data_IF_476002308273
#
_entry.id   IF_476002308273
#
_cell.length_a   1.000
_cell.length_b   1.000
_cell.length_c   1.000
_cell.angle_alpha   90.00
_cell.angle_beta   90.00
_cell.angle_gamma   90.00
#
_symmetry.space_group_name_H-M   'P 1'
#
loop_
_entity.id
_entity.type
_entity.pdbx_description
1 polymer ?
#
# COMPACT_ATOMS: atom_id res chain seq x y z
N UNK A 1 27.18 14.24 -2.78
CA UNK A 1 27.14 13.31 -4.53
C UNK A 1 26.42 12.17 -4.40
N UNK A 2 25.33 11.92 -4.50
CA UNK A 2 24.84 10.82 -5.33
C UNK A 2 22.82 10.97 -4.40
N UNK A 3 22.22 11.95 -5.68
CA UNK A 3 20.80 11.87 -5.89
C UNK A 3 20.98 12.31 -7.22
N UNK A 4 21.23 11.40 -8.10
CA UNK A 4 20.79 11.22 -9.73
C UNK A 4 19.93 10.30 -9.80
N UNK A 5 18.92 10.72 -9.17
CA UNK A 5 17.76 9.79 -9.80
C UNK A 5 17.32 9.77 -11.00
N UNK A 6 17.42 7.82 -10.60
CA UNK A 6 17.55 7.06 -11.77
C UNK A 6 16.12 6.71 -12.33
N UNK A 7 15.49 7.60 -12.60
CA UNK A 7 14.33 7.49 -13.66
C UNK A 7 14.47 6.85 -15.05
N UNK A 8 14.63 5.43 -15.32
CA UNK A 8 14.91 4.86 -16.41
C UNK A 8 15.34 3.33 -16.37
N UNK A 9 15.84 3.30 -15.03
CA UNK A 9 16.47 1.96 -15.10
C UNK A 9 15.78 0.72 -14.69
N UNK A 10 15.37 -0.12 -15.43
CA UNK A 10 14.82 -1.74 -14.61
C UNK A 10 15.04 -1.76 -13.45
N UNK A 11 14.34 -2.08 -12.34
CA UNK A 11 14.73 -2.66 -11.28
C UNK A 11 14.34 -3.74 -11.07
N UNK A 12 15.29 -4.83 -10.80
CA UNK A 12 14.58 -6.45 -10.54
C UNK A 12 14.29 -6.04 -9.28
N UNK A 13 12.88 -6.55 -9.07
CA UNK A 13 12.25 -6.95 -8.11
C UNK A 13 12.50 -8.30 -7.15
N UNK A 14 13.59 -9.28 -7.66
CA UNK A 14 13.86 -9.87 -6.54
C UNK A 14 15.34 -9.45 -5.69
N UNK A 15 15.95 -9.09 -6.12
CA UNK A 15 16.90 -7.57 -5.90
C UNK A 15 16.20 -6.99 -4.51
N UNK A 16 15.32 -5.81 -5.11
CA UNK A 16 14.76 -5.16 -4.69
C UNK A 16 13.41 -5.91 -3.39
N UNK A 17 13.37 -6.94 -3.87
CA UNK A 17 12.50 -7.42 -2.24
C UNK A 17 13.47 -8.19 -1.33
N UNK A 18 15.00 -8.32 -1.63
CA UNK A 18 15.96 -8.84 -0.65
C UNK A 18 16.23 -7.65 0.22
N UNK A 19 16.55 -6.57 -0.51
CA UNK A 19 17.08 -5.48 -0.26
C UNK A 19 15.90 -4.75 0.64
N UNK A 20 14.53 -4.73 0.57
CA UNK A 20 13.14 -4.40 1.18
C UNK A 20 13.23 -5.22 2.46
N UNK A 21 13.35 -6.87 2.14
CA UNK A 21 13.46 -7.08 3.54
C UNK A 21 14.45 -6.87 4.82
N UNK A 22 16.03 -6.82 3.81
CA UNK A 22 16.92 -6.46 4.58
C UNK A 22 16.77 -4.76 5.90
N UNK A 23 15.89 -3.82 4.92
CA UNK A 23 15.85 -2.56 5.56
C UNK A 23 14.81 -2.81 6.48
N UNK A 24 13.76 -3.61 6.83
CA UNK A 24 12.88 -3.65 7.37
C UNK A 24 13.00 -4.51 8.53
N UNK A 25 14.27 -5.26 8.72
CA UNK A 25 14.23 -5.64 9.40
C UNK A 25 15.66 -4.92 10.44
N UNK A 26 16.07 -4.43 9.97
CA UNK A 26 16.99 -3.21 10.37
C UNK A 26 16.52 -2.54 11.43
N UNK A 27 15.47 -1.80 10.32
CA UNK A 27 14.53 -0.80 11.64
C UNK A 27 13.33 -1.93 12.43
N UNK A 28 13.20 -2.77 12.51
CA UNK A 28 12.22 -3.28 13.53
C UNK A 28 13.31 -3.72 14.49
N UNK A 29 14.25 -3.82 14.41
CA UNK A 29 15.37 -3.88 15.70
C UNK A 29 15.68 -3.08 16.16
N UNK A 30 15.73 -1.62 15.43
CA UNK A 30 16.18 -0.44 16.30
C UNK A 30 14.85 0.15 16.89
N UNK A 31 13.79 0.17 16.09
CA UNK A 31 12.66 1.08 16.61
C UNK A 31 11.37 0.65 17.09
N UNK A 32 11.66 -1.22 16.59
CA UNK A 32 10.30 -1.98 16.97
C UNK A 32 9.43 -1.96 15.84
N UNK A 33 8.46 -2.94 16.20
CA UNK A 33 7.35 -3.29 14.58
C UNK A 33 7.23 -1.63 13.76
N UNK A 34 6.95 -1.71 12.63
CA UNK A 34 6.64 -0.73 11.65
C UNK A 34 5.29 -0.35 12.42
N UNK A 35 5.56 1.12 12.05
CA UNK A 35 4.01 1.63 13.12
C UNK A 35 3.22 1.88 11.74
N UNK A 36 2.44 0.57 10.95
CA UNK A 36 1.87 0.96 9.78
C UNK A 36 0.61 1.91 9.97
N UNK A 37 0.81 3.00 9.20
CA UNK A 37 -0.93 3.88 9.75
C UNK A 37 -1.40 2.81 8.55
N UNK A 38 -2.45 2.09 9.03
CA UNK A 38 -3.74 1.40 8.98
C UNK A 38 -4.40 2.69 8.10
N UNK A 39 -4.87 2.79 7.54
CA UNK A 39 -5.67 3.88 6.77
C UNK A 39 -7.17 2.70 7.46
N UNK A 40 -7.53 3.39 8.47
CA UNK A 40 -8.22 3.29 9.65
C UNK A 40 -9.99 3.24 9.26
N UNK A 41 -10.04 3.29 8.10
CA UNK A 41 -11.49 3.64 7.31
C UNK A 41 -12.13 4.87 7.66
N UNK A 42 -11.76 5.29 9.34
CA UNK A 42 -12.67 6.21 9.82
C UNK A 42 -12.58 7.69 9.02
N UNK A 43 -11.96 8.16 8.04
CA UNK A 43 -11.67 9.33 7.34
C UNK A 43 -12.27 8.76 6.03
N UNK A 44 -13.57 8.64 6.19
CA UNK A 44 -14.09 8.01 4.89
C UNK A 44 -15.19 9.53 4.55
N UNK A 45 -15.08 10.01 3.39
CA UNK A 45 -15.56 11.69 2.93
C UNK A 45 -16.83 11.10 2.68
N UNK A 46 -18.31 11.65 3.02
CA UNK A 46 -19.06 11.46 2.03
C UNK A 46 -19.18 10.92 1.04
N UNK A 47 -18.49 11.58 0.06
CA UNK A 47 -18.29 10.93 -1.17
C UNK A 47 -18.02 9.98 -1.29
N UNK A 48 -16.62 9.14 -0.50
CA UNK A 48 -16.16 8.07 -0.38
C UNK A 48 -17.00 6.90 -0.45
N UNK A 49 -17.73 7.07 1.01
CA UNK A 49 -18.74 5.98 1.15
C UNK A 49 -20.16 6.02 0.09
N UNK A 50 -20.45 7.02 -0.83
CA UNK A 50 -21.45 6.89 -1.69
C UNK A 50 -20.82 6.14 -3.08
N UNK A 51 -19.65 6.60 -3.21
CA UNK A 51 -18.91 5.59 -4.16
C UNK A 51 -19.10 3.87 -3.91
N UNK A 52 -18.84 3.60 -2.45
CA UNK A 52 -18.74 2.25 -2.52
C UNK A 52 -19.75 1.77 -2.27
N UNK A 53 -21.30 2.55 -1.45
CA UNK A 53 -22.55 2.17 -1.72
C UNK A 53 -22.77 1.65 -3.07
N UNK A 54 -22.55 2.91 -4.35
CA UNK A 54 -22.78 2.12 -5.48
C UNK A 54 -22.20 1.25 -6.10
N UNK A 55 -20.99 1.13 -5.71
CA UNK A 55 -19.94 -0.40 -6.07
C UNK A 55 -20.67 -1.37 -5.73
N UNK A 56 -21.19 -1.73 -4.25
CA UNK A 56 -21.57 -2.50 -3.74
C UNK A 56 -22.74 -2.88 -4.40
N UNK A 57 -24.28 -2.50 -4.55
CA UNK A 57 -25.27 -2.21 -5.36
C UNK A 57 -25.15 -2.74 -6.58
N UNK A 58 -23.93 -2.51 -7.73
CA UNK A 58 -23.18 -2.97 -8.68
C UNK A 58 -22.88 -4.43 -8.90
N UNK A 59 -22.27 -4.90 -7.69
CA UNK A 59 -21.90 -6.21 -7.63
C UNK A 59 -23.13 -7.01 -6.77
N UNK A 60 -24.32 -6.45 -5.90
CA UNK A 60 -24.86 -7.45 -5.43
C UNK A 60 -25.79 -7.93 -6.82
N UNK A 61 -26.52 -6.97 -7.80
CA UNK A 61 -26.48 -6.78 -9.03
C UNK A 61 -26.55 -7.62 -9.85
N UNK A 62 -24.74 -7.96 -10.10
CA UNK A 62 -23.97 -9.06 -11.11
C UNK A 62 -23.25 -10.17 -9.86
N UNK A 63 -23.82 -10.15 -8.86
CA UNK A 63 -23.46 -11.73 -8.28
C UNK A 63 -21.91 -11.83 -7.84
N UNK A 64 -20.80 -10.77 -7.55
CA UNK A 64 -19.87 -10.28 -7.59
C UNK A 64 -19.87 -10.33 -5.78
N UNK A 65 -18.90 -10.98 -5.40
CA UNK A 65 -17.96 -10.75 -3.83
C UNK A 65 -16.57 -10.81 -3.75
N UNK A 66 -16.46 -9.85 -3.13
CA UNK A 66 -14.90 -9.67 -2.85
C UNK A 66 -14.98 -8.99 -1.25
#
# INVERSE_FOLDING_TARGET
MADEQNWGDPIDLAEFGRDLARRRAEYEAKNGPIPVPRNSGTRRTPSKQALLDAINAITDKQGWRW
#
